data_IF_454278947398
#
_entry.id   IF_454278947398
#
_cell.length_a   1.000
_cell.length_b   1.000
_cell.length_c   1.000
_cell.angle_alpha   90.00
_cell.angle_beta   90.00
_cell.angle_gamma   90.00
#
_symmetry.space_group_name_H-M   'P 1'
#
loop_
_entity.id
_entity.type
_entity.pdbx_description
1 polymer ?
#
# COMPACT_ATOMS: atom_id res chain seq x y z
N UNK A 1 -1.05 -7.49 -1.68
CA UNK A 1 -0.06 -6.19 -3.24
C UNK A 1 -0.64 -7.21 -4.51
N UNK A 2 -0.74 -6.35 -5.19
CA UNK A 2 -0.44 -7.20 -6.54
C UNK A 2 0.68 -7.06 -7.38
N UNK A 3 0.28 -8.69 -7.85
CA UNK A 3 1.82 -9.23 -8.14
C UNK A 3 2.44 -7.96 -9.50
N UNK A 4 1.13 -7.32 -10.19
CA UNK A 4 1.67 -6.41 -11.47
C UNK A 4 2.54 -5.52 -10.86
N UNK A 5 1.60 -4.73 -9.80
CA UNK A 5 2.44 -3.47 -9.13
C UNK A 5 4.10 -3.98 -8.69
N UNK A 6 4.00 -4.88 -8.36
CA UNK A 6 5.53 -5.37 -7.57
C UNK A 6 6.27 -5.21 -8.85
N UNK A 7 5.81 -5.77 -10.33
CA UNK A 7 6.89 -6.12 -11.47
C UNK A 7 7.03 -4.56 -11.66
N UNK A 8 6.00 -4.00 -11.77
CA UNK A 8 5.85 -2.61 -12.50
C UNK A 8 7.26 -1.49 -12.07
N UNK A 9 7.32 -1.75 -10.43
CA UNK A 9 8.63 -1.22 -9.32
C UNK A 9 9.58 -1.83 -9.85
N UNK A 10 9.98 -3.22 -9.82
CA UNK A 10 11.07 -4.16 -10.33
C UNK A 10 11.56 -3.26 -11.73
N UNK A 11 10.66 -3.63 -12.69
CA UNK A 11 11.19 -3.22 -13.69
C UNK A 11 11.78 -1.47 -13.85
N UNK A 12 10.69 -1.16 -13.28
CA UNK A 12 11.98 0.28 -12.87
C UNK A 12 13.36 0.56 -12.62
N UNK A 13 13.55 -0.43 -11.89
CA UNK A 13 15.00 -0.58 -11.31
C UNK A 13 15.77 -1.56 -11.71
N UNK A 14 15.30 -2.04 -13.10
CA UNK A 14 16.00 -2.98 -13.96
C UNK A 14 16.79 -4.26 -12.83
N UNK A 15 15.39 -4.74 -11.78
CA UNK A 15 15.61 -6.26 -10.94
C UNK A 15 14.77 -7.00 -11.05
N UNK A 16 14.26 -7.55 -12.35
CA UNK A 16 12.65 -8.31 -12.66
C UNK A 16 13.02 -9.60 -12.44
N UNK A 17 14.54 -10.17 -12.52
CA UNK A 17 15.43 -11.33 -11.66
C UNK A 17 15.18 -11.75 -10.57
N UNK A 18 14.99 -10.80 -9.63
CA UNK A 18 14.81 -11.08 -8.30
C UNK A 18 13.53 -10.69 -7.81
N UNK A 19 12.81 -10.81 -8.76
CA UNK A 19 11.14 -11.14 -8.31
C UNK A 19 10.74 -11.79 -7.33
N UNK A 20 11.00 -13.37 -7.21
CA UNK A 20 10.99 -14.35 -6.40
C UNK A 20 11.27 -13.64 -5.05
N UNK A 21 12.29 -13.04 -4.97
CA UNK A 21 12.97 -12.68 -3.71
C UNK A 21 12.25 -12.08 -3.17
N UNK A 22 11.62 -10.77 -3.87
CA UNK A 22 11.11 -9.13 -3.68
C UNK A 22 9.97 -9.67 -3.01
N UNK A 23 9.02 -10.34 -4.34
CA UNK A 23 7.78 -10.39 -3.94
C UNK A 23 7.76 -10.95 -2.34
N UNK A 24 8.34 -12.43 -2.03
CA UNK A 24 8.59 -12.88 -0.67
C UNK A 24 8.79 -12.46 0.83
N UNK A 25 9.81 -11.34 -0.14
CA UNK A 25 10.46 -9.82 1.35
C UNK A 25 8.91 -9.44 1.44
N UNK A 26 8.43 -8.68 0.42
CA UNK A 26 7.23 -7.54 0.58
C UNK A 26 6.24 -8.09 1.34
N UNK A 27 6.06 -9.42 1.45
CA UNK A 27 5.04 -10.30 1.84
C UNK A 27 5.33 -10.66 3.27
N UNK A 28 6.34 -10.95 3.68
CA UNK A 28 6.98 -10.85 5.05
C UNK A 28 6.95 -9.76 5.84
N UNK A 29 7.66 -9.06 5.15
CA UNK A 29 7.25 -7.31 5.90
C UNK A 29 6.41 -6.97 5.94
N UNK A 30 4.99 -7.04 5.37
CA UNK A 30 4.12 -7.07 5.33
C UNK A 30 3.14 -7.88 6.61
N UNK A 31 3.71 -9.23 6.63
CA UNK A 31 3.11 -10.06 7.94
C UNK A 31 3.75 -9.36 9.41
N UNK A 32 5.13 -8.85 9.27
CA UNK A 32 6.00 -8.68 10.45
C UNK A 32 5.16 -6.83 10.70
N UNK A 33 4.82 -6.02 10.01
CA UNK A 33 4.29 -5.02 10.35
C UNK A 33 3.07 -4.82 10.82
N UNK A 34 2.22 -6.11 9.93
CA UNK A 34 0.54 -6.04 10.73
C UNK A 34 0.63 -6.37 11.81
N UNK A 35 1.69 -7.15 12.66
CA UNK A 35 2.00 -7.78 14.35
C UNK A 35 2.36 -6.56 14.66
N UNK A 36 3.03 -5.65 14.67
CA UNK A 36 3.96 -4.50 15.14
C UNK A 36 3.41 -3.12 15.30
N UNK A 37 2.27 -2.83 13.71
CA UNK A 37 2.26 -1.58 13.95
C UNK A 37 1.05 -1.07 14.48
N UNK A 38 0.03 -2.23 15.22
CA UNK A 38 -1.33 -1.77 15.67
C UNK A 38 -0.66 -1.95 16.94
N UNK A 39 0.03 -2.41 17.60
CA UNK A 39 0.82 -2.36 18.83
C UNK A 39 1.45 -0.57 19.08
N UNK A 40 1.85 -0.13 18.08
CA UNK A 40 2.66 1.06 18.86
C UNK A 40 1.90 2.36 18.64
N UNK A 41 1.72 2.99 19.83
CA UNK A 41 1.14 4.00 19.60
C UNK A 41 1.13 5.37 18.81
N UNK A 42 0.32 5.87 18.45
CA UNK A 42 -1.33 6.16 18.64
C UNK A 42 -2.22 4.62 18.71
N UNK A 43 -1.30 4.07 17.51
CA UNK A 43 -2.80 3.30 17.35
C UNK A 43 -3.65 2.35 18.73
N UNK A 44 -2.55 1.79 19.37
CA UNK A 44 -3.38 0.96 20.94
C UNK A 44 -3.91 1.78 21.36
N UNK A 45 -4.11 3.20 20.99
CA UNK A 45 -5.08 3.75 22.07
C UNK A 45 -5.93 3.95 21.55
N UNK A 46 -6.02 3.78 20.45
CA UNK A 46 -7.78 3.80 19.68
C UNK A 46 -8.59 2.66 19.90
N UNK A 47 -9.99 2.73 20.63
CA UNK A 47 -10.80 1.78 21.31
C UNK A 47 -11.02 0.72 19.25
N UNK A 48 -11.24 -0.48 19.67
CA UNK A 48 -11.64 -1.44 18.95
C UNK A 48 -13.38 -0.78 18.48
N UNK A 49 -13.37 0.52 18.23
CA UNK A 49 -15.09 0.46 17.72
C UNK A 49 -14.77 0.44 16.70
N UNK A 50 -15.42 -0.91 15.90
CA UNK A 50 -15.95 -1.31 14.83
C UNK A 50 -16.85 -0.63 13.95
N UNK A 51 -16.97 0.38 12.94
CA UNK A 51 -17.84 1.46 12.63
C UNK A 51 -18.34 0.06 11.37
N UNK A 52 -19.04 -0.60 11.60
CA UNK A 52 -19.21 -1.39 10.52
C UNK A 52 -21.32 -0.74 10.95
N UNK A 53 -21.73 -0.02 10.22
CA UNK A 53 -22.90 -0.37 10.10
C UNK A 53 -23.46 -1.72 9.57
N UNK A 54 -23.53 -2.16 10.33
CA UNK A 54 -24.19 -3.61 10.58
C UNK A 54 -25.14 -3.75 11.62
N UNK A 55 -26.48 -3.23 11.32
CA UNK A 55 -27.35 -3.61 12.18
C UNK A 55 -27.35 -5.03 12.96
N UNK A 56 -26.03 -5.83 12.63
CA UNK A 56 -26.02 -7.02 13.45
C UNK A 56 -25.23 -6.96 14.31
N UNK A 57 -25.34 -7.28 15.22
CA UNK A 57 -25.01 -6.92 16.90
C UNK A 57 -24.15 -8.71 16.76
N UNK A 58 -22.84 -8.80 17.41
CA UNK A 58 -22.16 -10.02 17.46
C UNK A 58 -22.93 -11.17 18.44
N UNK A 59 -24.14 -10.52 19.09
CA UNK A 59 -24.82 -11.10 19.60
C UNK A 59 -25.34 -12.25 18.99
N UNK A 60 -26.34 -11.53 18.20
CA UNK A 60 -26.80 -12.29 16.74
C UNK A 60 -25.86 -13.62 15.81
N UNK A 61 -24.95 -13.51 15.88
CA UNK A 61 -23.56 -14.22 15.85
C UNK A 61 -23.55 -15.29 16.70
N UNK A 62 -23.74 -15.07 17.67
CA UNK A 62 -23.66 -16.21 19.07
C UNK A 62 -25.20 -16.96 19.27
N UNK A 63 -26.15 -16.46 18.78
CA UNK A 63 -27.21 -17.14 19.01
C UNK A 63 -27.75 -18.20 17.64
N UNK A 64 -27.34 -17.93 16.62
CA UNK A 64 -27.94 -18.54 15.26
C UNK A 64 -26.80 -18.92 14.36
N UNK A 65 -25.56 -19.80 14.84
CA UNK A 65 -24.55 -20.02 13.63
C UNK A 65 -23.57 -20.90 14.62
N UNK A 66 -23.49 -21.84 14.24
CA UNK A 66 -22.22 -22.82 14.96
C UNK A 66 -20.92 -22.63 14.56
N UNK A 67 -20.67 -21.75 13.25
CA UNK A 67 -19.47 -21.43 12.96
C UNK A 67 -19.35 -19.93 12.25
N UNK A 68 -18.40 -19.43 12.46
CA UNK A 68 -18.06 -18.09 11.60
C UNK A 68 -18.07 -17.95 10.17
N UNK A 69 -17.34 -19.22 9.59
CA UNK A 69 -17.54 -19.65 8.26
C UNK A 69 -18.94 -19.76 7.84
N UNK A 70 -19.98 -20.70 8.55
CA UNK A 70 -21.72 -20.89 8.23
C UNK A 70 -21.85 -19.51 8.27
N UNK A 71 -21.66 -18.20 9.01
CA UNK A 71 -22.51 -17.39 9.05
C UNK A 71 -21.76 -16.37 7.93
N UNK A 72 -20.52 -16.50 7.42
CA UNK A 72 -19.95 -16.06 6.34
C UNK A 72 -20.59 -16.37 5.29
N UNK A 73 -20.79 -17.61 4.74
CA UNK A 73 -21.14 -18.44 3.84
C UNK A 73 -22.78 -18.05 3.09
N UNK A 74 -23.86 -17.66 4.22
CA UNK A 74 -24.93 -17.40 4.86
C UNK A 74 -24.84 -15.37 4.08
N UNK A 75 -23.98 -15.32 4.80
CA UNK A 75 -24.04 -13.57 3.75
C UNK A 75 -23.87 -13.81 2.80
N UNK A 76 -23.16 -14.72 2.17
CA UNK A 76 -22.58 -14.47 0.93
C UNK A 76 -23.87 -14.95 -0.12
N UNK A 77 -24.37 -15.91 0.27
CA UNK A 77 -25.42 -16.28 -0.38
C UNK A 77 -26.36 -15.16 -0.77
N UNK A 78 -27.06 -14.50 0.90
CA UNK A 78 -28.20 -13.64 1.11
C UNK A 78 -27.37 -12.18 -0.18
N UNK A 79 -26.30 -12.09 0.00
CA UNK A 79 -25.44 -11.15 -1.06
C UNK A 79 -25.33 -11.80 -2.60
N UNK A 80 -25.80 -12.93 -2.91
CA UNK A 80 -25.57 -13.16 -4.31
C UNK A 80 -27.46 -13.18 -4.74
N UNK A 81 -27.96 -13.21 -3.64
CA UNK A 81 -29.34 -13.33 -4.21
C UNK A 81 -30.02 -11.50 -4.28
N UNK A 82 -29.65 -11.17 -3.52
CA UNK A 82 -29.85 -10.05 -3.99
C UNK A 82 -29.59 -9.08 -5.16
N UNK A 83 -28.44 -9.72 -5.99
CA UNK A 83 -28.59 -9.44 -7.27
C UNK A 83 -29.30 -9.64 -8.65
N UNK A 84 -30.18 -8.80 -9.00
CA UNK A 84 -31.13 -9.32 -9.98
C UNK A 84 -30.54 -9.64 -11.45
N UNK A 85 -30.07 -10.31 -11.72
CA UNK A 85 -29.19 -10.73 -12.74
C UNK A 85 -28.01 -10.37 -13.30
N UNK A 86 -27.30 -11.14 -14.16
CA UNK A 86 -25.79 -10.82 -14.70
C UNK A 86 -25.67 -9.57 -15.84
N UNK A 87 -26.83 -9.19 -15.99
CA UNK A 87 -26.79 -7.67 -16.13
C UNK A 87 -26.84 -6.47 -15.70
N UNK A 88 -27.12 -6.96 -14.53
CA UNK A 88 -26.80 -5.95 -13.51
C UNK A 88 -25.96 -5.89 -12.81
N UNK A 89 -25.21 -6.94 -12.87
CA UNK A 89 -23.66 -6.98 -11.95
C UNK A 89 -22.30 -6.51 -13.27
N UNK A 90 -22.85 -7.06 -14.51
CA UNK A 90 -22.34 -6.23 -15.28
C UNK A 90 -22.22 -4.88 -15.62
N UNK A 91 -23.28 -4.41 -15.80
CA UNK A 91 -23.52 -2.95 -15.48
C UNK A 91 -22.88 -2.40 -14.32
N UNK A 92 -22.89 -2.78 -12.59
CA UNK A 92 -22.93 -2.38 -11.62
C UNK A 92 -20.71 -2.49 -11.52
N UNK A 93 -20.53 -3.30 -12.17
CA UNK A 93 -19.27 -3.57 -12.59
C UNK A 93 -18.68 -2.38 -13.34
N UNK A 94 -19.19 -2.18 -14.82
CA UNK A 94 -18.79 -1.47 -15.09
C UNK A 94 -18.52 -0.42 -14.89
N UNK A 95 -19.81 0.81 -14.40
CA UNK A 95 -19.59 1.72 -13.71
C UNK A 95 -18.53 2.02 -12.18
N UNK A 96 -18.52 0.72 -11.62
CA UNK A 96 -17.59 1.27 -10.85
C UNK A 96 -16.05 1.25 -11.27
N UNK A 97 -15.80 0.38 -12.49
CA UNK A 97 -14.67 0.46 -13.16
C UNK A 97 -14.65 1.66 -13.85
N UNK A 98 -15.39 2.64 -14.13
CA UNK A 98 -15.39 3.63 -15.23
C UNK A 98 -14.99 4.72 -13.51
N UNK A 99 -16.07 4.51 -13.12
CA UNK A 99 -15.84 5.60 -11.79
C UNK A 99 -14.51 5.83 -11.13
N UNK A 100 -13.74 4.39 -10.80
CA UNK A 100 -12.60 4.18 -10.42
C UNK A 100 -11.48 5.26 -11.24
N UNK A 101 -11.93 4.67 -12.63
CA UNK A 101 -11.14 5.39 -13.91
C UNK A 101 -10.84 6.88 -14.08
N UNK A 102 -12.17 7.43 -13.76
CA UNK A 102 -12.04 8.62 -14.17
C UNK A 102 -12.00 9.90 -12.66
N UNK A 103 -12.35 8.61 -11.68
CA UNK A 103 -12.03 9.45 -10.23
C UNK A 103 -10.21 9.50 -9.70
N UNK A 104 -10.18 8.29 -9.45
CA UNK A 104 -8.73 7.78 -9.05
C UNK A 104 -7.34 8.06 -10.11
N UNK A 105 -7.74 7.86 -11.24
CA UNK A 105 -6.66 8.02 -12.16
C UNK A 105 -6.05 9.63 -12.30
N UNK A 106 -6.81 10.61 -12.37
CA UNK A 106 -6.55 12.02 -12.45
C UNK A 106 -5.80 12.56 -11.44
N UNK A 107 -6.56 12.15 -10.26
CA UNK A 107 -5.94 12.26 -8.75
C UNK A 107 -4.30 11.83 -8.74
N UNK A 108 -4.32 10.54 -8.98
CA UNK A 108 -2.62 9.55 -8.98
C UNK A 108 -1.44 10.68 -10.07
N UNK A 109 -2.43 11.08 -10.55
CA UNK A 109 -1.37 11.45 -11.97
C UNK A 109 -0.98 12.93 -11.50
N UNK A 110 -1.91 13.19 -10.66
CA UNK A 110 -1.34 15.34 -10.66
C UNK A 110 -0.51 14.91 -9.12
N UNK A 111 -0.78 13.92 -8.55
CA UNK A 111 0.02 13.95 -7.46
C UNK A 111 1.40 13.52 -7.30
N UNK A 112 1.40 12.03 -8.21
CA UNK A 112 2.85 11.87 -8.40
C UNK A 112 3.47 12.91 -9.89
N UNK A 113 2.82 13.66 -10.37
CA UNK A 113 3.53 14.39 -11.30
C UNK A 113 4.10 15.97 -10.42
N UNK A 114 3.31 15.96 -9.20
CA UNK A 114 3.82 17.30 -8.20
C UNK A 114 4.92 16.72 -7.85
N UNK A 115 4.95 15.51 -7.34
CA UNK A 115 5.56 14.83 -6.40
C UNK A 115 7.34 14.79 -6.81
N UNK A 116 7.10 14.08 -8.03
CA UNK A 116 8.33 14.21 -8.78
C UNK A 116 8.63 15.52 -9.11
N UNK A 117 7.90 16.72 -9.89
CA UNK A 117 8.58 18.37 -9.96
C UNK A 117 9.03 18.58 -8.70
N UNK A 118 8.64 18.47 -7.55
CA UNK A 118 9.19 19.21 -6.37
C UNK A 118 10.13 18.29 -5.91
N UNK A 119 10.52 16.85 -6.05
CA UNK A 119 12.12 15.91 -6.37
C UNK A 119 13.27 16.60 -6.95
N UNK A 120 12.49 17.11 -8.25
CA UNK A 120 13.89 17.31 -9.05
C UNK A 120 14.16 18.86 -8.39
N UNK A 121 12.91 19.63 -8.31
CA UNK A 121 13.23 21.45 -8.39
C UNK A 121 13.36 21.99 -6.74
N UNK A 122 13.25 20.89 -5.82
CA UNK A 122 12.97 21.77 -4.78
C UNK A 122 13.79 20.94 -3.86
N UNK A 123 14.62 21.41 -2.61
CA UNK A 123 15.18 20.45 -1.18
C UNK A 123 13.87 19.86 -0.33
N UNK A 124 12.87 20.24 -0.49
CA UNK A 124 12.01 20.00 0.33
C UNK A 124 12.16 18.25 1.43
N UNK A 125 12.47 17.80 0.10
CA UNK A 125 12.36 16.28 0.50
C UNK A 125 14.16 15.76 0.65
N UNK A 126 14.77 16.40 0.44
CA UNK A 126 15.84 15.80 1.15
C UNK A 126 16.03 16.76 2.51
N UNK A 127 15.46 18.11 2.95
CA UNK A 127 15.09 18.47 4.63
C UNK A 127 14.40 17.46 5.52
N UNK A 128 13.52 16.88 4.82
CA UNK A 128 12.31 16.02 5.54
C UNK A 128 12.64 14.69 4.97
N UNK A 129 14.18 14.40 4.34
CA UNK A 129 14.97 13.21 4.88
C UNK A 129 15.55 12.93 5.92
N UNK A 130 16.25 13.89 6.04
CA UNK A 130 17.45 14.48 7.05
C UNK A 130 17.12 13.29 8.49
N UNK A 131 15.67 13.28 8.71
CA UNK A 131 15.42 12.72 10.40
C UNK A 131 15.51 11.34 10.12
N UNK A 132 15.80 10.36 8.92
CA UNK A 132 15.65 9.41 8.17
C UNK A 132 17.34 8.98 8.03
N UNK A 133 18.32 10.06 8.21
CA UNK A 133 19.41 9.35 7.85
C UNK A 133 20.14 8.95 8.61
N UNK A 134 20.39 9.01 9.96
CA UNK A 134 20.48 8.37 11.26
C UNK A 134 20.25 7.28 11.04
N UNK A 135 19.42 6.77 11.16
CA UNK A 135 18.87 5.44 11.30
C UNK A 135 19.25 4.94 9.49
N UNK A 136 19.26 5.43 8.27
CA UNK A 136 20.09 4.74 7.08
C UNK A 136 21.45 4.61 7.13
N UNK A 137 22.19 5.33 8.39
CA UNK A 137 23.57 5.46 8.07
C UNK A 137 24.11 4.06 9.37
N UNK A 138 22.93 4.03 10.59
CA UNK A 138 23.41 2.53 11.51
C UNK A 138 22.80 1.75 10.55
N UNK A 139 22.23 1.61 9.71
CA UNK A 139 22.12 0.24 8.84
C UNK A 139 22.78 0.13 8.16
N UNK A 140 23.95 0.79 7.55
CA UNK A 140 24.93 1.28 6.99
C UNK A 140 24.29 0.50 5.41
N UNK A 141 23.43 1.55 4.56
CA UNK A 141 23.03 1.51 3.24
C UNK A 141 23.35 2.73 2.92
N UNK A 142 24.43 1.92 1.76
CA UNK A 142 24.96 2.91 0.55
C UNK A 142 24.05 4.00 0.34
N UNK A 143 24.54 5.37 0.15
CA UNK A 143 23.83 6.50 -0.61
C UNK A 143 22.59 6.63 0.22
N UNK A 144 22.79 6.74 1.53
CA UNK A 144 21.72 7.13 2.50
C UNK A 144 20.98 8.30 2.57
N UNK A 145 21.93 9.46 1.32
CA UNK A 145 21.08 10.75 1.11
C UNK A 145 20.40 10.66 0.52
N UNK A 146 20.58 9.54 -0.91
CA UNK A 146 19.49 8.99 -1.66
C UNK A 146 17.96 8.49 -1.17
N UNK A 147 18.55 7.84 -0.81
CA UNK A 147 17.06 6.60 0.03
C UNK A 147 16.69 7.31 0.51
N UNK A 148 16.64 8.55 1.81
CA UNK A 148 16.05 9.26 2.56
C UNK A 148 15.22 9.87 1.57
N UNK A 149 15.72 10.65 0.43
CA UNK A 149 14.73 11.43 0.00
C UNK A 149 13.96 10.45 -1.23
N UNK A 150 14.03 9.46 -1.81
CA UNK A 150 13.12 8.92 -2.15
C UNK A 150 12.28 8.03 -0.95
N UNK A 151 12.18 7.96 -0.14
CA UNK A 151 11.52 7.42 1.20
C UNK A 151 10.42 8.39 1.74
N UNK A 152 10.98 9.88 1.77
CA UNK A 152 10.04 10.45 1.76
C UNK A 152 8.74 10.84 0.77
N UNK A 153 9.06 10.32 -0.59
CA UNK A 153 8.08 10.92 -1.71
C UNK A 153 7.33 9.64 -2.28
N UNK A 154 7.85 8.69 -1.09
CA UNK A 154 7.13 7.62 -1.07
C UNK A 154 6.12 7.28 -0.77
N UNK A 155 5.55 8.03 0.58
CA UNK A 155 4.37 8.76 1.03
C UNK A 155 3.65 9.24 0.41
N UNK A 156 3.80 9.88 -1.01
CA UNK A 156 3.08 10.32 -2.13
C UNK A 156 2.27 9.26 -2.90
N UNK A 157 3.08 8.55 -3.55
CA UNK A 157 2.71 7.42 -4.50
C UNK A 157 4.11 6.38 -4.01
N UNK A 158 3.36 5.06 -4.77
CA UNK A 158 4.77 4.21 -4.90
C UNK A 158 5.80 4.04 -6.23
N UNK A 159 5.32 4.84 -7.46
CA UNK A 159 5.79 4.71 -8.46
C UNK A 159 7.23 5.80 -8.41
N UNK A 160 6.83 6.96 -7.94
CA UNK A 160 7.66 7.94 -8.04
C UNK A 160 8.93 7.48 -7.73
N UNK A 161 9.60 7.02 -6.03
CA UNK A 161 10.74 6.61 -5.38
C UNK A 161 11.42 5.52 -6.63
N UNK A 162 10.83 4.62 -6.72
CA UNK A 162 11.48 3.85 -7.63
C UNK A 162 12.06 4.31 -9.34
N UNK A 163 11.34 5.29 -9.56
CA UNK A 163 12.02 6.25 -11.15
C UNK A 163 12.71 7.02 -10.38
N UNK A 164 13.18 7.48 -9.64
CA UNK A 164 14.39 8.12 -8.50
C UNK A 164 15.38 7.73 -8.42
N UNK A 165 15.18 6.34 -7.77
CA UNK A 165 16.21 5.68 -7.18
C UNK A 165 17.01 4.58 -8.60
N UNK A 166 16.22 4.88 -9.63
CA UNK A 166 16.92 4.12 -11.08
C UNK A 166 17.34 5.37 -11.64
N UNK A 167 17.69 6.69 -11.27
CA UNK A 167 18.40 7.74 -12.02
C UNK A 167 19.86 8.33 -11.30
N UNK A 168 19.30 7.93 -9.53
CA UNK A 168 20.00 9.15 -8.76
C UNK A 168 20.70 7.95 -8.03
N UNK A 169 20.43 6.59 -8.05
CA UNK A 169 21.10 5.31 -6.54
C UNK A 169 21.84 4.68 -7.81
N UNK A 170 23.14 4.05 -7.55
CA UNK A 170 23.88 2.98 -7.96
C UNK A 170 24.11 2.22 -7.86
N UNK A 171 23.82 1.95 -6.40
CA UNK A 171 23.60 0.64 -5.79
C UNK A 171 22.29 -0.62 -5.49
N UNK A 172 23.00 -1.26 -6.16
CA UNK A 172 21.67 -2.25 -6.24
C UNK A 172 20.66 -2.57 -4.93
N UNK A 173 21.74 -2.66 -3.63
CA UNK A 173 21.32 -3.15 -2.67
C UNK A 173 20.31 -1.78 -2.12
N UNK A 174 20.54 -0.91 -2.45
CA UNK A 174 20.00 -0.05 -2.24
C UNK A 174 18.68 0.56 -3.13
N UNK A 175 18.50 0.03 -4.29
CA UNK A 175 17.15 0.10 -5.10
C UNK A 175 16.42 -0.83 -4.87
N UNK A 176 16.86 -1.55 -4.32
CA UNK A 176 15.92 -2.92 -3.82
C UNK A 176 15.30 -2.90 -2.48
N UNK A 177 15.85 -1.88 -1.77
CA UNK A 177 15.56 -1.80 0.11
C UNK A 177 14.44 -0.28 -0.52
N UNK A 178 14.87 0.48 -1.75
CA UNK A 178 13.86 1.82 -1.82
C UNK A 178 12.55 1.07 -2.39
N UNK A 179 12.74 0.20 -3.28
CA UNK A 179 11.63 -0.50 -4.14
C UNK A 179 10.42 -1.22 -3.24
N UNK A 180 11.24 -2.00 -2.16
CA UNK A 180 10.76 -2.65 -0.93
C UNK A 180 10.01 -1.94 0.12
N UNK A 181 10.94 -0.33 0.18
CA UNK A 181 9.96 0.27 0.92
C UNK A 181 8.71 1.20 0.73
N UNK A 182 8.62 1.25 -0.79
CA UNK A 182 8.11 2.04 -1.70
C UNK A 182 6.54 1.52 -1.68
N UNK A 183 6.74 0.03 -1.84
CA UNK A 183 5.55 -1.09 -2.21
C UNK A 183 4.50 -1.02 -0.47
N UNK A 184 5.62 -1.45 0.19
CA UNK A 184 5.33 -1.91 1.49
C UNK A 184 4.32 -0.27 2.23
N UNK A 185 5.16 0.90 2.44
CA UNK A 185 4.78 1.91 3.12
C UNK A 185 3.21 2.38 2.42
N UNK A 186 2.78 2.27 1.35
CA UNK A 186 1.75 2.90 0.46
C UNK A 186 0.52 2.07 1.31
N UNK A 187 1.16 0.69 1.12
CA UNK A 187 -0.17 -0.40 1.69
C UNK A 187 -0.74 -0.30 3.29
N UNK A 188 0.19 0.40 4.16
CA UNK A 188 0.08 0.87 5.57
C UNK A 188 -0.99 2.03 5.62
N UNK A 189 -0.28 2.87 4.82
CA UNK A 189 -1.28 4.33 4.59
C UNK A 189 -1.88 4.24 3.75
N UNK A 190 -2.52 3.40 3.42
CA UNK A 190 -4.40 2.88 2.67
C UNK A 190 -4.97 2.49 4.17
N UNK A 191 -4.55 1.18 4.83
CA UNK A 191 -4.74 0.47 5.57
C UNK A 191 -5.31 1.42 7.02
N UNK A 192 -4.92 2.56 7.07
CA UNK A 192 -5.03 3.70 8.14
C UNK A 192 -6.25 4.64 7.80
N UNK A 193 -6.66 4.92 6.69
CA UNK A 193 -7.19 6.34 6.21
C UNK A 193 -8.55 5.13 5.40
N UNK A 194 -8.69 4.03 5.51
CA UNK A 194 -10.07 3.45 5.28
C UNK A 194 -10.72 2.84 6.79
#
# INVERSE_FOLDING_TARGET
VSITFSLIVLSQVDMVDYFGVYYLLVCLVGIVCAIIVPRIPPLSLKKDDYVVESNHTNEDIAENYSSSVQYGLDLAIKRAESHKGIGEFLKNGIENAFGMWFSVMPIVMIIGTASLVLANNTQVFEILGKPFLPLLNFLKVPESLAASKTMIVGFSDMFPPSIIAASTIQSQMTKFIVATISVTQLIYCLLYTS
#
